data_IF_873640709480
#
_entry.id   IF_873640709480
#
_cell.length_a   1.000
_cell.length_b   1.000
_cell.length_c   1.000
_cell.angle_alpha   90.00
_cell.angle_beta   90.00
_cell.angle_gamma   90.00
#
_symmetry.space_group_name_H-M   'P 1'
#
loop_
_entity.id
_entity.type
_entity.pdbx_description
1 polymer ?
#
# COMPACT_ATOMS: atom_id res chain seq x y z
N UNK A 1 11.97 62.65 -23.16
CA UNK A 1 13.03 61.03 -23.07
C UNK A 1 12.81 60.88 -24.69
N UNK A 2 13.28 60.51 -25.92
CA UNK A 2 13.09 60.24 -26.68
C UNK A 2 12.22 59.03 -26.84
N UNK A 3 11.79 58.71 -28.41
CA UNK A 3 10.48 57.84 -28.57
C UNK A 3 11.22 56.40 -28.46
N UNK A 4 12.63 55.95 -28.97
CA UNK A 4 13.40 55.23 -28.98
C UNK A 4 13.75 54.63 -27.58
N UNK A 5 13.82 55.66 -26.31
CA UNK A 5 13.75 55.57 -24.92
C UNK A 5 12.40 54.54 -24.65
N UNK A 6 11.60 54.99 -25.04
CA UNK A 6 10.51 54.40 -24.41
C UNK A 6 9.44 53.06 -24.94
N UNK A 7 10.12 52.77 -26.31
CA UNK A 7 10.34 51.47 -27.15
C UNK A 7 11.22 50.55 -26.18
N UNK A 8 12.39 51.17 -25.84
CA UNK A 8 13.25 49.85 -25.23
C UNK A 8 12.66 49.56 -23.66
N UNK A 9 12.29 50.71 -23.03
CA UNK A 9 11.82 50.78 -21.66
C UNK A 9 10.69 49.46 -21.58
N UNK A 10 9.55 49.98 -22.60
CA UNK A 10 8.71 48.74 -23.07
C UNK A 10 8.77 47.45 -23.12
N UNK A 11 9.57 47.33 -24.05
CA UNK A 11 10.19 45.84 -24.16
C UNK A 11 11.02 45.44 -22.79
N UNK A 12 11.39 46.07 -22.32
CA UNK A 12 12.05 45.63 -21.30
C UNK A 12 11.46 45.24 -20.20
N UNK A 13 10.57 46.19 -20.05
CA UNK A 13 8.98 45.78 -18.82
C UNK A 13 8.43 44.76 -19.16
N UNK A 14 7.66 44.85 -20.70
CA UNK A 14 7.45 43.49 -20.74
C UNK A 14 7.82 41.86 -20.55
N UNK A 15 9.20 41.99 -21.10
CA UNK A 15 10.40 40.91 -21.09
C UNK A 15 10.51 40.35 -19.62
N UNK A 16 10.80 41.51 -18.84
CA UNK A 16 10.64 41.29 -17.14
C UNK A 16 9.24 40.88 -16.31
N UNK A 17 8.11 41.99 -16.71
CA UNK A 17 6.50 40.58 -16.46
C UNK A 17 6.96 39.76 -17.08
N UNK A 18 7.10 39.10 -18.08
CA UNK A 18 7.24 37.73 -18.71
C UNK A 18 7.62 37.01 -17.64
N UNK A 19 9.36 37.24 -17.65
CA UNK A 19 9.93 36.25 -16.52
C UNK A 19 9.82 36.12 -15.31
N UNK A 20 8.70 37.30 -14.58
CA UNK A 20 8.47 37.11 -13.37
C UNK A 20 6.96 36.33 -13.26
N UNK A 21 6.19 36.26 -14.52
CA UNK A 21 5.22 35.66 -14.29
C UNK A 21 6.01 33.83 -14.35
N UNK A 22 6.72 33.63 -15.36
CA UNK A 22 6.84 32.32 -15.27
C UNK A 22 7.20 31.82 -14.16
N UNK A 23 8.82 32.76 -12.90
CA UNK A 23 8.65 32.32 -11.80
C UNK A 23 7.94 32.08 -10.95
N UNK A 24 6.99 32.81 -10.73
CA UNK A 24 5.71 33.04 -10.05
C UNK A 24 4.95 31.39 -10.80
N UNK A 25 4.72 31.12 -12.11
CA UNK A 25 4.16 29.91 -12.01
C UNK A 25 5.29 28.51 -11.40
N UNK A 26 5.87 28.92 -11.53
CA UNK A 26 7.15 28.10 -10.96
C UNK A 26 7.21 27.64 -9.21
N UNK A 27 7.29 28.88 -9.03
CA UNK A 27 6.87 28.78 -7.36
C UNK A 27 5.37 27.85 -6.75
N UNK A 28 4.38 28.52 -7.63
CA UNK A 28 3.24 28.03 -7.27
C UNK A 28 3.20 26.09 -7.82
N UNK A 29 3.65 25.72 -8.83
CA UNK A 29 3.90 24.78 -9.04
C UNK A 29 4.64 23.68 -7.94
N UNK A 30 6.20 24.50 -7.35
CA UNK A 30 6.47 23.95 -6.14
C UNK A 30 5.43 23.73 -5.30
N UNK A 31 4.70 24.68 -4.24
CA UNK A 31 4.08 24.59 -3.28
C UNK A 31 2.74 23.37 -3.56
N UNK A 32 2.51 23.60 -4.61
CA UNK A 32 1.14 22.91 -4.77
C UNK A 32 1.93 21.07 -5.15
N UNK A 33 3.16 20.83 -5.72
CA UNK A 33 4.09 19.67 -5.33
C UNK A 33 4.04 19.15 -4.40
N UNK A 34 4.40 20.32 -3.25
CA UNK A 34 4.68 19.62 -1.81
C UNK A 34 3.32 19.75 -1.06
N UNK A 35 2.63 20.70 -1.11
CA UNK A 35 1.14 19.99 -0.62
C UNK A 35 0.40 18.88 -0.83
N UNK A 36 0.67 18.24 -2.45
CA UNK A 36 0.14 16.99 -2.72
C UNK A 36 0.98 15.99 -2.30
N UNK A 37 1.97 15.68 -2.29
CA UNK A 37 2.89 14.96 -1.68
C UNK A 37 3.14 14.68 -0.24
N UNK A 38 2.49 15.85 0.57
CA UNK A 38 2.30 15.53 2.02
C UNK A 38 0.85 14.93 2.57
N UNK A 39 -0.19 15.45 1.26
CA UNK A 39 -1.63 14.91 1.72
C UNK A 39 -1.67 13.72 1.32
N UNK A 40 -0.48 13.01 0.13
CA UNK A 40 -0.53 11.66 0.00
C UNK A 40 0.78 10.55 0.55
N UNK A 41 1.44 11.43 1.54
CA UNK A 41 2.17 10.55 2.50
C UNK A 41 1.19 10.02 3.67
N UNK A 42 0.47 11.30 3.93
CA UNK A 42 -0.91 11.02 5.20
C UNK A 42 -1.43 10.06 4.66
N UNK A 43 -2.15 10.09 3.60
CA UNK A 43 -3.52 8.55 2.92
C UNK A 43 -2.31 7.62 3.06
N UNK A 44 -1.32 7.70 2.50
CA UNK A 44 -0.61 6.22 2.42
C UNK A 44 -0.38 6.06 4.13
N UNK A 45 0.10 6.52 5.24
CA UNK A 45 0.18 6.11 6.05
C UNK A 45 -1.39 5.39 6.93
N UNK A 46 -2.17 6.29 6.46
CA UNK A 46 -3.22 5.71 6.67
C UNK A 46 -3.78 4.77 6.27
N UNK A 47 -3.54 4.48 4.73
CA UNK A 47 -3.67 3.03 4.28
C UNK A 47 -2.86 1.73 4.68
N UNK A 48 -1.75 1.96 5.23
CA UNK A 48 -0.69 1.25 5.66
C UNK A 48 -1.34 1.07 7.19
N UNK A 49 -1.66 1.81 8.05
CA UNK A 49 -2.32 1.36 9.35
C UNK A 49 -3.91 0.61 9.56
N UNK A 50 -4.21 1.06 8.03
CA UNK A 50 -5.63 -0.01 8.08
C UNK A 50 -5.36 -1.40 7.68
N UNK A 51 -4.19 -1.74 6.67
CA UNK A 51 -4.01 -2.95 6.59
C UNK A 51 -3.13 -3.82 7.63
N UNK A 52 -2.28 -2.99 8.09
CA UNK A 52 -1.90 -3.60 9.81
C UNK A 52 -2.80 -4.16 10.34
N UNK A 53 -3.94 -3.25 10.78
CA UNK A 53 -5.21 -3.88 11.43
C UNK A 53 -5.75 -4.88 10.61
N UNK A 54 -5.94 -4.68 9.75
CA UNK A 54 -6.85 -6.01 9.12
C UNK A 54 -5.86 -7.33 8.64
N UNK A 55 -4.60 -7.03 8.12
CA UNK A 55 -3.83 -8.40 9.05
C UNK A 55 -3.56 -8.98 10.61
N UNK A 56 -3.99 -8.13 11.25
CA UNK A 56 -3.19 -8.63 12.73
C UNK A 56 -5.14 -9.52 13.06
N UNK A 57 -5.79 -8.89 12.37
CA UNK A 57 -7.62 -9.71 12.53
C UNK A 57 -7.58 -10.84 11.50
N UNK A 58 -7.07 -11.10 10.50
CA UNK A 58 -6.52 -12.32 9.58
C UNK A 58 -5.62 -13.58 11.08
N UNK A 59 -4.79 -12.83 11.01
CA UNK A 59 -3.87 -13.79 11.57
C UNK A 59 -4.36 -14.17 13.43
N UNK A 60 -5.45 -13.67 13.99
CA UNK A 60 -5.57 -13.86 15.01
C UNK A 60 -7.10 -14.98 14.42
N UNK A 61 -7.63 -14.85 13.43
CA UNK A 61 -8.78 -15.79 12.93
C UNK A 61 -7.82 -17.28 12.23
N UNK A 62 -6.93 -17.46 11.52
CA UNK A 62 -6.06 -18.20 11.11
C UNK A 62 -5.49 -18.96 12.27
N UNK A 63 -5.02 -17.93 13.37
CA UNK A 63 -4.80 -18.68 14.46
C UNK A 63 -5.73 -19.62 15.01
N UNK A 64 -6.94 -18.56 15.85
CA UNK A 64 -8.34 -19.89 16.19
C UNK A 64 -8.38 -20.99 15.11
N UNK A 65 -8.44 -21.06 13.63
CA UNK A 65 -8.82 -22.16 12.69
C UNK A 65 -8.00 -23.32 13.14
N UNK A 66 -6.23 -22.71 12.98
CA UNK A 66 -5.22 -23.92 13.54
C UNK A 66 -5.98 -24.72 14.87
N UNK A 67 -5.58 -23.98 15.62
CA UNK A 67 -6.32 -24.80 17.05
C UNK A 67 -7.36 -25.44 16.69
N UNK A 68 -8.83 -24.73 16.21
CA UNK A 68 -9.41 -25.62 15.98
C UNK A 68 -9.71 -26.94 15.75
N UNK A 69 -8.96 -26.91 14.17
CA UNK A 69 -8.38 -27.89 13.56
C UNK A 69 -7.34 -28.70 14.17
N UNK A 70 -6.68 -28.65 14.81
CA UNK A 70 -5.93 -28.78 15.83
C UNK A 70 -6.45 -29.87 17.03
N UNK A 71 -7.99 -29.57 17.55
CA UNK A 71 -8.44 -29.93 18.38
C UNK A 71 -9.45 -30.98 17.35
N UNK A 72 -9.37 -31.05 16.50
CA UNK A 72 -10.42 -31.96 15.76
C UNK A 72 -11.97 -31.30 15.29
N UNK A 73 -12.19 -30.52 16.06
CA UNK A 73 -13.18 -29.39 15.52
C UNK A 73 -13.69 -29.32 13.97
N UNK A 74 -14.25 -29.61 13.92
CA UNK A 74 -14.98 -29.75 12.14
C UNK A 74 -15.94 -28.34 11.96
N UNK A 75 -16.14 -27.52 12.82
CA UNK A 75 -16.80 -26.07 12.67
C UNK A 75 -16.25 -24.97 12.27
N UNK A 76 -15.30 -24.95 12.07
CA UNK A 76 -13.81 -24.17 11.55
C UNK A 76 -14.41 -22.96 10.32
N UNK A 77 -14.74 -21.77 10.21
CA UNK A 77 -14.73 -20.48 9.54
C UNK A 77 -13.71 -19.66 9.80
N UNK A 78 -13.26 -19.10 8.61
CA UNK A 78 -12.57 -18.16 8.96
C UNK A 78 -13.16 -16.72 7.19
N UNK A 79 -12.91 -15.54 7.86
CA UNK A 79 -13.74 -14.85 6.81
C UNK A 79 -12.26 -13.77 6.51
N UNK A 80 -10.95 -14.17 5.84
CA UNK A 80 -10.60 -13.87 5.20
C UNK A 80 -11.11 -13.04 3.47
N UNK A 81 -10.93 -11.98 3.59
CA UNK A 81 -11.21 -11.38 2.12
C UNK A 81 -10.18 -10.36 1.63
N UNK A 82 -9.15 -10.71 0.78
CA UNK A 82 -8.12 -9.79 0.00
C UNK A 82 -7.77 -8.91 -1.11
N UNK A 83 -9.17 -8.90 -1.15
CA UNK A 83 -10.08 -7.58 -1.78
C UNK A 83 -10.17 -6.13 -1.40
N UNK A 84 -10.41 -6.41 -0.09
CA UNK A 84 -10.01 -5.22 1.50
C UNK A 84 -8.97 -4.53 1.72
N UNK A 85 -7.71 -5.41 1.05
CA UNK A 85 -6.56 -4.95 1.07
C UNK A 85 -6.54 -3.46 0.48
N UNK A 86 -6.34 -2.54 1.05
CA UNK A 86 -6.38 -1.15 0.61
C UNK A 86 -4.87 -0.83 0.14
N UNK A 87 -4.46 -0.51 -1.64
CA UNK A 87 -3.75 -0.57 -2.39
C UNK A 87 -3.55 1.36 -3.18
N UNK A 88 -4.92 1.99 -2.76
CA UNK A 88 -4.97 2.99 -3.75
C UNK A 88 -3.96 4.20 -3.50
N UNK A 89 -3.68 4.36 -2.55
CA UNK A 89 -2.51 5.21 -2.20
C UNK A 89 -1.34 4.69 -2.58
N UNK A 90 -0.78 3.83 -2.19
CA UNK A 90 0.38 2.97 -2.44
C UNK A 90 0.57 2.80 -3.68
N UNK A 91 0.04 2.49 -4.73
CA UNK A 91 -0.32 2.64 -6.50
C UNK A 91 -0.14 3.96 -6.65
N UNK A 92 -1.01 5.10 -6.07
CA UNK A 92 -0.80 6.79 -6.81
C UNK A 92 0.79 7.30 -6.06
N UNK A 93 1.05 7.02 -4.90
CA UNK A 93 2.72 7.23 -4.50
C UNK A 93 3.98 6.75 -5.47
N UNK A 94 3.45 4.89 -5.82
CA UNK A 94 4.58 4.67 -7.33
C UNK A 94 4.69 5.39 -7.89
N UNK A 95 3.34 5.88 -8.70
CA UNK A 95 3.17 6.53 -10.15
C UNK A 95 3.20 8.13 -9.88
N UNK A 96 3.48 8.47 -9.05
CA UNK A 96 3.95 9.81 -8.50
C UNK A 96 5.72 9.80 -8.14
N UNK A 97 6.17 8.62 -8.46
CA UNK A 97 7.58 8.33 -8.24
C UNK A 97 8.04 9.11 -6.58
N UNK A 98 7.28 9.13 -6.00
CA UNK A 98 7.82 8.98 -4.50
C UNK A 98 7.85 7.89 -4.05
N UNK A 99 7.69 6.91 -4.17
CA UNK A 99 8.49 5.91 -3.49
C UNK A 99 9.86 6.08 -3.42
N UNK A 100 10.77 6.02 -4.29
CA UNK A 100 12.08 6.20 -4.12
C UNK A 100 12.71 7.49 -3.38
N UNK A 101 11.76 8.36 -2.89
CA UNK A 101 12.42 9.48 -2.34
C UNK A 101 12.20 8.95 -1.07
N UNK A 102 11.74 7.96 -0.54
CA UNK A 102 10.89 6.92 1.13
C UNK A 102 11.62 5.89 1.41
N UNK A 103 11.91 5.22 0.17
CA UNK A 103 12.18 3.68 0.91
C UNK A 103 12.89 3.14 -0.32
N UNK A 104 13.85 2.33 -0.17
CA UNK A 104 15.11 1.64 -0.89
C UNK A 104 14.76 0.55 -2.09
N UNK A 105 15.27 0.55 -2.98
CA UNK A 105 14.50 -0.33 -3.89
C UNK A 105 14.03 -1.42 -3.96
N UNK A 106 15.09 -2.31 -3.15
CA UNK A 106 14.36 -3.55 -2.31
C UNK A 106 13.57 -3.58 -1.72
N UNK A 107 13.36 -2.67 -0.62
CA UNK A 107 12.02 -2.48 -0.03
C UNK A 107 10.54 -2.23 -0.97
N UNK A 108 10.62 -1.39 -1.70
CA UNK A 108 10.49 -1.44 -2.70
C UNK A 108 9.65 -2.38 -3.51
N UNK A 109 10.73 -3.91 -4.01
CA UNK A 109 10.20 -4.58 -4.55
C UNK A 109 9.67 -5.84 -3.63
N UNK A 110 10.31 -5.94 -1.95
CA UNK A 110 10.02 -6.69 -0.82
C UNK A 110 8.13 -6.22 -1.23
N UNK A 111 7.92 -4.71 -0.78
CA UNK A 111 6.13 -4.24 -0.66
C UNK A 111 5.60 -4.99 -2.19
N UNK A 112 6.04 -5.16 -3.26
CA UNK A 112 5.37 -5.41 -4.06
C UNK A 112 4.76 -7.00 -4.54
N UNK A 113 5.96 -7.93 -4.34
CA UNK A 113 6.10 -9.09 -4.07
C UNK A 113 4.92 -9.52 -2.72
N UNK A 114 5.32 -9.16 -1.64
CA UNK A 114 3.83 -9.36 -0.68
C UNK A 114 2.47 -8.75 -1.37
N UNK A 115 2.60 -7.43 -1.99
CA UNK A 115 1.00 -7.19 -2.48
C UNK A 115 0.59 -8.20 -3.20
N UNK A 116 1.32 -9.02 -4.65
CA UNK A 116 1.08 -9.64 -5.17
C UNK A 116 0.54 -11.55 -5.00
N UNK A 117 1.14 -11.59 -3.39
CA UNK A 117 1.48 -12.70 -2.91
C UNK A 117 -0.32 -13.35 -2.18
N UNK A 118 -0.51 -12.14 -1.56
CA UNK A 118 -1.73 -12.34 -1.22
C UNK A 118 -2.90 -11.52 -2.19
N UNK A 119 -3.90 -12.44 -2.45
CA UNK A 119 -4.70 -12.39 -3.86
C UNK A 119 -5.94 -13.67 -3.56
N UNK A 120 -7.00 -13.35 -4.27
CA UNK A 120 -7.93 -14.01 -4.45
C UNK A 120 -8.03 -15.31 -4.38
N UNK A 121 -7.00 -16.05 -5.14
CA UNK A 121 -6.69 -17.65 -5.73
C UNK A 121 -6.38 -17.98 -4.13
N UNK A 122 -4.87 -17.57 -3.45
CA UNK A 122 -4.65 -17.77 -1.63
C UNK A 122 -5.97 -17.98 -1.16
N UNK A 123 -6.83 -16.96 -0.73
CA UNK A 123 -8.52 -16.98 -0.65
C UNK A 123 -9.51 -18.40 -0.66
N UNK A 124 -9.22 -18.25 -2.01
CA UNK A 124 -10.41 -19.50 -2.39
C UNK A 124 -9.73 -21.16 -2.18
N UNK A 125 -8.00 -21.02 -2.51
CA UNK A 125 -7.67 -22.26 -1.67
C UNK A 125 -7.82 -22.65 -0.53
N UNK A 126 -7.69 -21.10 0.47
CA UNK A 126 -7.44 -21.58 1.82
C UNK A 126 -9.37 -22.24 2.21
N UNK A 127 -10.40 -21.49 1.34
CA UNK A 127 -11.65 -21.75 1.76
C UNK A 127 -11.71 -23.49 1.12
N UNK A 128 -11.79 -23.43 0.44
CA UNK A 128 -11.79 -24.88 -0.33
C UNK A 128 -11.10 -26.31 0.28
N UNK A 129 -9.68 -25.51 1.45
CA UNK A 129 -9.25 -26.57 2.49
C UNK A 129 -9.95 -26.54 3.90
N UNK A 130 -10.30 -25.87 4.12
CA UNK A 130 -11.27 -25.48 5.45
C UNK A 130 -12.43 -26.33 4.87
N UNK A 131 -13.27 -26.22 3.83
CA UNK A 131 -14.39 -26.73 3.05
C UNK A 131 -14.84 -28.37 3.00
N UNK A 132 -13.40 -28.79 2.49
CA UNK A 132 -12.74 -30.22 2.36
C UNK A 132 -12.29 -31.05 3.62
N UNK A 133 -11.70 -29.81 4.93
CA UNK A 133 -12.11 -30.47 5.96
C UNK A 133 -13.43 -30.48 6.90
N UNK A 134 -14.20 -29.93 6.84
CA UNK A 134 -15.52 -29.73 6.95
C UNK A 134 -16.33 -30.95 6.80
N UNK A 135 -15.99 -31.16 5.39
CA UNK A 135 -16.72 -32.67 4.60
C UNK A 135 -16.26 -34.08 5.11
N UNK A 136 -14.99 -33.85 5.75
CA UNK A 136 -13.95 -35.01 6.27
C UNK A 136 -13.49 -35.68 4.84
N UNK A 137 -13.52 -35.04 4.16
CA UNK A 137 -12.22 -34.76 2.69
C UNK A 137 -11.01 -35.20 2.80
N UNK A 138 -10.41 -34.09 3.00
CA UNK A 138 -9.16 -33.39 3.79
C UNK A 138 -8.77 -34.35 4.69
N UNK A 139 -7.60 -34.50 4.56
CA UNK A 139 -6.43 -34.89 6.32
C UNK A 139 -6.06 -33.59 7.17
N UNK A 140 -5.99 -34.02 8.36
CA UNK A 140 -5.99 -33.01 9.09
C UNK A 140 -4.89 -32.42 8.98
N UNK A 141 -3.22 -33.02 9.13
CA UNK A 141 -1.74 -32.25 8.28
C UNK A 141 -1.78 -31.20 7.00
N UNK A 142 -2.86 -32.29 6.06
CA UNK A 142 -2.79 -31.43 5.09
C UNK A 142 -3.58 -29.87 5.43
N UNK A 143 -4.36 -29.38 5.93
CA UNK A 143 -5.21 -28.74 5.82
C UNK A 143 -4.75 -27.82 6.86
N UNK A 144 -4.10 -28.22 8.30
CA UNK A 144 -3.13 -27.48 9.35
C UNK A 144 -1.88 -26.76 8.49
N UNK A 145 -1.22 -27.50 7.39
CA UNK A 145 0.13 -26.59 6.54
C UNK A 145 -0.67 -25.89 5.76
N UNK A 146 -1.99 -26.10 5.06
CA UNK A 146 -2.58 -24.95 4.33
C UNK A 146 -3.00 -23.31 5.39
N UNK A 147 -3.45 -23.76 6.42
CA UNK A 147 -3.74 -23.11 7.64
C UNK A 147 -2.29 -21.98 8.37
N UNK A 148 -1.04 -22.80 8.60
CA UNK A 148 0.14 -22.42 8.89
C UNK A 148 0.81 -21.21 7.55
N UNK A 149 0.89 -21.97 6.73
CA UNK A 149 0.96 -21.45 4.86
C UNK A 149 0.58 -20.08 4.96
N UNK A 150 -0.71 -19.53 5.25
CA UNK A 150 -1.64 -18.83 4.97
C UNK A 150 -1.34 -17.61 5.86
N UNK A 151 -1.00 -17.76 7.11
CA UNK A 151 -1.06 -17.17 8.58
C UNK A 151 0.43 -16.97 8.36
N UNK A 152 1.29 -17.82 7.90
CA UNK A 152 2.82 -17.18 7.57
C UNK A 152 3.27 -15.84 7.10
N UNK A 153 1.80 -16.19 5.89
CA UNK A 153 2.07 -14.92 4.65
C UNK A 153 1.09 -13.46 5.19
N UNK A 154 0.07 -14.02 5.97
CA UNK A 154 -0.47 -12.55 6.52
C UNK A 154 0.28 -11.97 7.48
N UNK A 155 1.28 -12.64 8.61
CA UNK A 155 1.88 -11.89 9.45
C UNK A 155 3.26 -11.85 8.73
N UNK A 156 3.85 -12.10 8.20
CA UNK A 156 4.69 -11.48 7.02
C UNK A 156 4.32 -10.23 6.46
N UNK A 157 3.23 -10.15 5.82
CA UNK A 157 3.16 -8.97 5.57
C UNK A 157 2.15 -8.11 6.26
N UNK A 158 1.72 -8.21 7.66
CA UNK A 158 1.65 -7.30 8.75
C UNK A 158 3.31 -6.63 9.06
N UNK A 159 4.28 -7.72 9.28
CA UNK A 159 5.64 -6.92 9.51
C UNK A 159 6.36 -6.15 8.65
N UNK A 160 6.65 -6.71 7.44
CA UNK A 160 6.25 -5.58 6.10
C UNK A 160 5.77 -4.28 6.49
N UNK A 161 4.43 -4.47 6.31
CA UNK A 161 3.88 -3.18 6.22
C UNK A 161 4.23 -2.12 7.61
N UNK A 162 4.71 -2.85 9.05
CA UNK A 162 5.07 -2.14 10.26
C UNK A 162 6.35 -1.47 10.06
N UNK A 163 7.71 -2.44 9.16
CA UNK A 163 8.24 -1.78 8.08
C UNK A 163 8.32 -0.38 7.45
N UNK A 164 7.41 -0.47 6.74
CA UNK A 164 7.11 0.63 5.78
C UNK A 164 6.76 1.80 6.60
N UNK A 165 6.32 1.40 7.22
CA UNK A 165 5.49 2.46 7.90
C UNK A 165 6.21 3.31 9.06
N UNK A 166 7.17 2.50 9.81
CA UNK A 166 8.61 3.18 10.30
C UNK A 166 9.48 3.92 9.53
N UNK A 167 9.43 3.57 8.21
CA UNK A 167 10.29 4.09 7.19
C UNK A 167 10.22 5.24 6.29
N UNK A 168 8.61 5.34 6.47
CA UNK A 168 8.12 6.60 5.76
C UNK A 168 7.65 7.74 7.12
N UNK A 169 7.84 7.56 8.42
CA UNK A 169 7.27 8.21 9.51
C UNK A 169 8.25 9.65 9.61
#
# INVERSE_FOLDING_TARGET
MTFTQQIVATLIGSFCGFLAALLMLWIKRWFDDRTKEGSLLKNLRYEIAYNINLFAKYEEQLTKAIESVGADAKDVYVAIDYALIARYFSIQFYREGLVSKYLHFEDVKRWNDFLSTLSEGSEAHLNESLEAWRTSTADKEKTFKVLRHEREQVRYAKELSEYIKAKIE
#
